data_IF_220382676137
#
_entry.id   IF_220382676137
#
_cell.length_a   1.000
_cell.length_b   1.000
_cell.length_c   1.000
_cell.angle_alpha   90.00
_cell.angle_beta   90.00
_cell.angle_gamma   90.00
#
_symmetry.space_group_name_H-M   'P 1'
#
loop_
_entity.id
_entity.type
_entity.pdbx_description
1 polymer ?
#
# COMPACT_ATOMS: atom_id res chain seq x y z
N UNK A 1 18.32 20.81 0.63
CA UNK A 1 17.96 20.05 1.84
C UNK A 1 19.11 18.87 2.81
N UNK A 2 18.95 19.69 3.75
CA UNK A 2 19.92 18.29 4.74
C UNK A 2 19.49 17.54 5.08
N UNK A 3 20.24 16.41 4.75
CA UNK A 3 19.48 14.47 4.77
C UNK A 3 18.58 14.47 6.20
N UNK A 4 18.68 15.14 7.09
CA UNK A 4 17.62 15.09 8.45
C UNK A 4 16.41 15.53 8.51
N UNK A 5 16.68 16.40 7.19
CA UNK A 5 15.32 17.11 7.30
C UNK A 5 14.60 16.61 6.06
N UNK A 6 15.49 15.50 5.19
CA UNK A 6 14.27 14.76 4.13
C UNK A 6 13.94 13.53 5.50
N UNK A 7 14.86 13.07 6.27
CA UNK A 7 14.28 11.58 7.14
C UNK A 7 13.42 12.35 7.95
N UNK A 8 12.96 13.77 8.32
CA UNK A 8 11.99 14.01 9.09
C UNK A 8 10.73 14.12 8.32
N UNK A 9 10.64 14.47 7.13
CA UNK A 9 9.67 14.93 6.00
C UNK A 9 9.31 13.17 5.52
N UNK A 10 10.10 12.33 5.39
CA UNK A 10 9.81 10.61 5.49
C UNK A 10 9.18 10.28 6.87
N UNK A 11 9.52 10.41 8.17
CA UNK A 11 8.80 10.19 9.17
C UNK A 11 7.74 10.80 8.87
N UNK A 12 7.51 11.70 8.69
CA UNK A 12 5.91 12.35 8.74
C UNK A 12 5.06 11.40 7.58
N UNK A 13 5.61 11.68 6.35
CA UNK A 13 4.26 10.93 5.58
C UNK A 13 4.44 9.41 6.49
N UNK A 14 5.24 8.45 6.66
CA UNK A 14 5.33 7.22 7.05
C UNK A 14 3.98 7.40 8.71
N UNK A 15 4.75 8.67 9.68
CA UNK A 15 3.24 8.69 10.55
C UNK A 15 1.55 9.25 10.26
N UNK A 16 1.76 9.82 8.92
CA UNK A 16 0.61 10.00 8.16
C UNK A 16 -0.17 8.78 7.56
N UNK A 17 0.55 7.99 6.61
CA UNK A 17 0.20 6.72 6.17
C UNK A 17 -0.37 5.83 7.20
N UNK A 18 0.53 5.43 8.54
CA UNK A 18 0.09 4.82 9.48
C UNK A 18 -1.25 4.83 10.05
N UNK A 19 -1.48 5.93 10.41
CA UNK A 19 -2.80 6.89 10.21
C UNK A 19 -3.96 6.67 9.67
N UNK A 20 -4.01 6.74 8.56
CA UNK A 20 -4.58 6.40 7.19
C UNK A 20 -4.94 4.82 7.59
N UNK A 21 -3.99 4.07 7.84
CA UNK A 21 -4.45 2.82 7.52
C UNK A 21 -4.93 2.14 8.81
N UNK A 22 -5.00 2.61 10.52
CA UNK A 22 -5.34 2.58 11.42
C UNK A 22 -7.10 2.92 10.96
N UNK A 23 -7.50 3.62 10.14
CA UNK A 23 -9.15 4.01 9.87
C UNK A 23 -9.77 2.82 8.74
N UNK A 24 -8.62 2.73 7.74
CA UNK A 24 -9.11 1.39 6.92
C UNK A 24 -8.44 0.19 7.08
N UNK A 25 -7.98 -0.31 7.69
CA UNK A 25 -8.32 -2.02 7.90
C UNK A 25 -9.52 -2.29 8.64
N UNK A 26 -9.95 -1.86 9.27
CA UNK A 26 -11.15 -2.11 10.54
C UNK A 26 -12.18 -2.32 8.82
N UNK A 27 -12.04 -1.38 7.94
CA UNK A 27 -13.07 -1.79 6.49
C UNK A 27 -12.64 -3.08 5.74
N UNK A 28 -11.26 -3.05 5.62
CA UNK A 28 -10.85 -3.93 4.99
C UNK A 28 -11.21 -5.51 5.55
N UNK A 29 -11.68 -5.60 7.06
CA UNK A 29 -11.79 -6.81 8.12
C UNK A 29 -12.95 -6.94 8.34
N UNK A 30 -13.82 -6.13 7.68
CA UNK A 30 -15.07 -6.41 7.68
C UNK A 30 -15.49 -6.87 6.39
N UNK A 31 -15.18 -6.17 5.05
CA UNK A 31 -15.21 -6.55 3.85
C UNK A 31 -14.62 -8.10 3.29
N UNK A 32 -13.76 -8.31 3.74
CA UNK A 32 -12.97 -9.62 3.12
C UNK A 32 -14.14 -10.61 4.02
N UNK A 33 -15.13 -12.37 3.55
CA UNK A 33 -15.55 -13.07 3.64
C UNK A 33 -14.60 -14.09 4.52
N UNK A 34 -13.13 -14.39 4.00
CA UNK A 34 -12.53 -14.97 4.24
C UNK A 34 -11.78 -15.05 5.82
N UNK A 35 -12.01 -16.00 6.69
CA UNK A 35 -11.84 -16.03 8.54
C UNK A 35 -10.75 -15.94 8.51
N UNK A 36 -9.28 -15.86 7.87
CA UNK A 36 -8.30 -16.04 8.09
C UNK A 36 -7.37 -14.56 7.51
N UNK A 37 -7.54 -13.88 6.35
CA UNK A 37 -7.56 -12.69 5.86
C UNK A 37 -8.09 -11.75 6.82
N UNK A 38 -9.90 -11.80 7.91
CA UNK A 38 -10.15 -10.73 8.55
C UNK A 38 -9.39 -11.06 9.89
N UNK A 39 -8.54 -12.29 9.86
CA UNK A 39 -7.85 -12.55 11.53
C UNK A 39 -6.34 -11.52 10.89
N UNK A 40 -6.09 -11.96 9.76
CA UNK A 40 -4.99 -10.86 9.69
C UNK A 40 -4.94 -9.28 9.49
N UNK A 41 -6.00 -8.88 8.90
CA UNK A 41 -6.11 -7.20 8.81
C UNK A 41 -6.31 -6.71 10.15
N UNK A 42 -7.02 -7.63 11.27
CA UNK A 42 -7.23 -7.79 12.75
C UNK A 42 -6.25 -7.29 13.75
N UNK A 43 -4.91 -8.30 13.27
CA UNK A 43 -3.89 -8.46 13.85
C UNK A 43 -2.75 -7.47 13.35
N UNK A 44 -3.34 -7.15 12.33
CA UNK A 44 -2.55 -5.98 11.26
C UNK A 44 -2.67 -4.82 12.19
N UNK A 45 -4.33 -3.96 12.22
CA UNK A 45 -4.44 -3.63 13.29
C UNK A 45 -3.81 -2.88 14.38
N UNK A 46 -3.58 -3.66 15.25
CA UNK A 46 -2.92 -3.49 16.59
C UNK A 46 -1.71 -3.88 16.44
N UNK A 47 -1.04 -4.08 15.20
CA UNK A 47 0.71 -3.50 15.12
C UNK A 47 0.63 -2.16 14.78
N UNK A 48 -0.18 -1.81 13.56
CA UNK A 48 -0.39 -0.59 13.52
C UNK A 48 -0.26 0.13 14.38
N UNK A 49 -1.36 0.37 15.20
CA UNK A 49 -1.31 1.13 16.30
C UNK A 49 -0.31 1.36 17.32
N UNK A 50 0.48 0.26 17.27
CA UNK A 50 1.94 0.01 17.98
C UNK A 50 3.13 0.66 17.17
N UNK A 51 2.83 0.71 15.78
CA UNK A 51 3.80 1.47 14.80
C UNK A 51 3.50 3.20 15.27
N UNK A 52 2.29 3.46 15.17
CA UNK A 52 2.31 4.72 15.58
C UNK A 52 2.62 5.66 16.82
N UNK A 53 2.79 4.67 17.30
CA UNK A 53 3.00 4.78 19.32
C UNK A 53 4.28 4.70 19.22
N UNK A 54 5.29 3.81 18.11
CA UNK A 54 6.63 4.11 18.46
C UNK A 54 7.01 5.30 17.17
N UNK A 55 6.45 5.46 15.91
CA UNK A 55 6.61 6.77 15.27
C UNK A 55 7.11 7.84 16.08
N UNK A 56 5.92 8.26 17.53
CA UNK A 56 5.88 9.27 18.29
C UNK A 56 7.16 8.97 18.94
N UNK A 57 7.79 7.91 19.45
CA UNK A 57 8.93 7.79 20.27
C UNK A 57 9.94 8.77 19.63
N UNK A 58 10.25 8.02 18.37
CA UNK A 58 11.19 8.45 17.22
C UNK A 58 11.02 9.90 16.40
N UNK A 59 9.74 10.56 16.67
CA UNK A 59 9.89 12.08 17.23
C UNK A 59 10.52 12.65 18.11
N UNK A 60 9.66 12.14 19.33
CA UNK A 60 10.50 12.60 20.76
C UNK A 60 11.95 12.81 20.58
N UNK A 61 12.52 11.77 20.12
CA UNK A 61 14.11 11.53 20.31
C UNK A 61 14.48 12.59 19.02
N UNK A 62 13.76 13.17 18.30
CA UNK A 62 14.52 14.06 17.21
C UNK A 62 14.14 15.34 18.04
N UNK A 63 13.51 15.63 18.56
CA UNK A 63 12.62 16.82 19.36
C UNK A 63 11.79 17.83 17.97
N UNK A 64 11.27 16.69 17.58
CA UNK A 64 10.14 17.19 16.62
C UNK A 64 8.69 16.32 16.62
N UNK A 65 8.14 17.40 15.92
CA UNK A 65 6.75 17.01 15.99
C UNK A 65 6.35 15.88 14.47
N UNK A 66 5.27 14.98 14.89
CA UNK A 66 4.78 13.92 13.70
C UNK A 66 3.62 14.60 12.78
N UNK A 67 3.51 15.84 13.21
CA UNK A 67 2.36 16.66 12.45
C UNK A 67 2.69 17.54 11.02
N UNK A 68 2.08 17.37 9.75
CA UNK A 68 2.55 18.39 9.16
C UNK A 68 2.61 18.27 7.78
N UNK A 69 1.86 16.87 7.34
CA UNK A 69 2.23 16.59 6.27
C UNK A 69 1.08 15.24 6.26
N UNK A 70 0.32 15.03 4.73
CA UNK A 70 -0.21 13.70 4.26
C UNK A 70 0.19 13.53 3.58
N UNK A 71 0.24 11.70 3.78
CA UNK A 71 0.55 10.88 2.85
C UNK A 71 -0.71 10.59 1.76
N UNK A 72 -0.23 11.04 0.32
CA UNK A 72 -1.10 10.70 -0.81
C UNK A 72 -0.74 9.96 -1.27
N UNK A 73 0.58 8.72 -0.93
CA UNK A 73 0.99 7.63 -1.74
C UNK A 73 -0.25 6.68 -1.12
N UNK A 74 -0.10 6.25 0.50
CA UNK A 74 -1.12 5.35 1.21
C UNK A 74 -2.45 5.81 0.82
N UNK A 75 -3.00 6.99 0.41
CA UNK A 75 -4.07 7.51 0.40
C UNK A 75 -4.74 6.55 -1.16
N UNK A 76 -3.66 6.83 -1.72
CA UNK A 76 -4.11 6.12 -3.18
C UNK A 76 -3.97 4.54 -3.09
N UNK A 77 -3.09 4.17 -2.30
CA UNK A 77 -3.54 2.33 -2.32
C UNK A 77 -4.39 2.02 -1.54
N UNK A 78 -4.85 2.90 -0.04
CA UNK A 78 -6.01 2.59 0.39
C UNK A 78 -7.33 2.88 -0.45
N UNK A 79 -7.26 4.03 -1.59
CA UNK A 79 -8.52 3.96 -2.07
C UNK A 79 -8.19 2.95 -3.12
N UNK A 80 -7.54 2.30 -3.78
CA UNK A 80 -7.27 0.77 -4.42
C UNK A 80 -8.10 -0.08 -3.69
N UNK A 81 -7.74 -0.07 -2.49
CA UNK A 81 -8.25 -1.49 -1.64
C UNK A 81 -9.60 -1.16 -1.17
N UNK A 82 -10.41 -0.12 -1.13
CA UNK A 82 -11.90 0.51 -1.41
C UNK A 82 -12.48 0.35 -2.95
N UNK A 83 -12.28 0.71 -3.98
CA UNK A 83 -12.35 -0.02 -5.03
C UNK A 83 -12.58 -0.91 -5.52
N UNK A 84 -12.11 -1.74 -4.38
CA UNK A 84 -11.96 -3.54 -4.65
C UNK A 84 -12.94 -3.98 -3.96
N UNK A 85 -13.28 -3.18 -2.45
CA UNK A 85 -14.39 -3.85 -1.73
C UNK A 85 -15.94 -3.13 -2.56
N UNK A 86 -15.82 -2.13 -3.20
CA UNK A 86 -17.03 -1.50 -3.85
C UNK A 86 -17.57 -2.78 -5.16
N UNK A 87 -16.88 -3.64 -5.54
CA UNK A 87 -17.28 -4.00 -6.23
C UNK A 87 -18.12 -5.16 -5.36
N UNK A 88 -19.40 -5.07 -5.65
CA UNK A 88 -20.64 -6.52 -5.25
C UNK A 88 -20.43 -7.81 -6.23
N UNK A 89 -19.16 -8.26 -5.70
CA UNK A 89 -18.51 -9.42 -6.23
C UNK A 89 -18.00 -10.55 -5.11
N UNK A 90 -18.51 -11.55 -5.13
CA UNK A 90 -18.46 -12.54 -4.08
C UNK A 90 -17.77 -13.69 -5.14
N UNK A 91 -16.96 -14.13 -3.33
CA UNK A 91 -15.66 -15.54 -4.69
C UNK A 91 -14.43 -15.32 -4.49
N UNK A 92 -13.64 -16.15 -4.97
CA UNK A 92 -11.86 -15.71 -4.59
C UNK A 92 -11.26 -15.01 -5.17
N UNK A 93 -11.82 -14.04 -6.59
CA UNK A 93 -11.40 -13.53 -7.58
C UNK A 93 -11.59 -11.97 -6.47
N UNK A 94 -12.64 -11.82 -5.69
CA UNK A 94 -13.24 -10.88 -4.88
C UNK A 94 -11.85 -10.76 -3.72
N UNK A 95 -11.74 -11.60 -3.16
CA UNK A 95 -10.64 -11.84 -1.80
C UNK A 95 -9.28 -11.74 -2.64
N UNK A 96 -8.48 -12.45 -4.10
CA UNK A 96 -7.90 -11.90 -4.41
C UNK A 96 -6.96 -10.84 -4.48
N UNK A 97 -8.37 -9.68 -4.95
CA UNK A 97 -8.07 -8.18 -5.27
C UNK A 97 -7.59 -7.65 -3.54
N UNK A 98 -8.71 -8.17 -2.85
CA UNK A 98 -7.99 -7.71 -1.67
C UNK A 98 -6.73 -7.91 -1.19
N UNK A 99 -6.33 -9.15 -1.22
CA UNK A 99 -4.83 -9.54 -1.84
C UNK A 99 -3.96 -8.65 -1.79
N UNK A 100 -4.73 -8.53 -2.92
CA UNK A 100 -3.42 -7.69 -3.94
C UNK A 100 -3.36 -5.96 -3.33
N UNK A 101 -4.35 -5.78 -3.19
CA UNK A 101 -4.65 -4.20 -2.00
C UNK A 101 -3.39 -4.01 -1.38
N UNK A 102 -3.98 -5.36 0.17
CA UNK A 102 -3.12 -5.26 1.10
C UNK A 102 -1.56 -5.25 0.79
N UNK A 103 -1.20 -6.48 -0.07
CA UNK A 103 0.07 -6.39 -0.50
C UNK A 103 0.72 -5.12 -1.16
N UNK A 104 -0.08 -4.38 -1.78
CA UNK A 104 0.95 -3.20 -2.25
C UNK A 104 0.78 -2.08 -1.28
N UNK A 105 -0.05 -1.57 -0.21
CA UNK A 105 0.00 -1.40 0.97
C UNK A 105 1.28 -1.75 2.06
N UNK A 106 1.65 -3.00 2.29
CA UNK A 106 2.53 -3.58 3.06
C UNK A 106 3.99 -3.02 1.96
N UNK A 107 4.09 -3.12 1.27
CA UNK A 107 5.37 -2.99 0.23
C UNK A 107 5.38 -1.39 0.35
N UNK A 108 4.82 -0.61 0.34
CA UNK A 108 4.71 0.74 0.28
C UNK A 108 5.44 1.14 2.02
N UNK A 109 5.07 0.76 2.37
CA UNK A 109 5.13 0.75 3.98
C UNK A 109 6.82 0.46 4.24
N UNK A 110 6.71 -1.24 3.74
CA UNK A 110 8.69 -1.78 3.66
C UNK A 110 9.34 -0.87 2.97
N UNK A 111 9.04 -0.20 1.69
CA UNK A 111 10.14 0.61 1.23
C UNK A 111 10.45 2.09 1.83
N UNK A 112 9.06 2.88 2.60
CA UNK A 112 9.19 3.71 3.34
C UNK A 112 10.07 3.65 4.67
N UNK A 113 9.89 2.47 5.37
CA UNK A 113 10.58 2.29 6.29
C UNK A 113 12.32 2.16 6.15
N UNK A 114 12.70 1.47 5.01
CA UNK A 114 13.98 1.22 4.54
C UNK A 114 14.47 1.98 4.06
N UNK A 115 14.03 2.97 3.59
CA UNK A 115 14.16 4.45 3.04
C UNK A 115 15.06 5.50 4.72
N UNK A 116 14.19 5.12 5.72
CA UNK A 116 14.21 6.24 6.62
C UNK A 116 15.27 5.70 7.86
N UNK A 117 15.22 4.13 7.84
CA UNK A 117 16.09 3.19 8.16
C UNK A 117 17.80 3.87 7.65
N UNK A 118 17.67 3.67 6.16
CA UNK A 118 19.01 3.91 5.57
C UNK A 118 19.66 5.47 5.97
N UNK A 119 18.79 6.36 5.56
CA UNK A 119 18.60 7.82 6.18
C UNK A 119 19.37 8.23 7.59
N UNK A 120 18.35 7.80 8.62
CA UNK A 120 18.88 7.29 10.45
C UNK A 120 20.73 6.52 10.59
N UNK A 121 20.35 5.83 9.56
CA UNK A 121 22.10 5.29 10.16
C UNK A 121 22.91 6.29 9.57
N UNK A 122 23.02 6.69 8.33
CA UNK A 122 23.99 7.77 7.75
C UNK A 122 24.00 9.07 8.75
N UNK A 123 23.14 9.49 9.23
CA UNK A 123 22.74 10.22 10.41
C UNK A 123 23.51 10.08 11.53
N UNK A 124 24.44 8.94 12.02
CA UNK A 124 24.23 8.06 13.25
C UNK A 124 23.52 8.28 14.28
N UNK A 125 22.46 7.46 14.05
CA UNK A 125 20.83 7.51 15.13
C UNK A 125 20.69 6.26 15.41
N UNK A 126 21.49 5.53 16.14
CA UNK A 126 21.30 4.02 16.48
C UNK A 126 19.50 3.78 17.18
N UNK A 127 19.31 4.68 18.20
CA UNK A 127 17.91 4.88 18.43
C UNK A 127 17.07 4.45 17.90
N UNK A 128 16.95 5.48 17.15
CA UNK A 128 15.85 5.86 16.25
C UNK A 128 16.13 4.27 15.01
N UNK A 129 17.10 4.12 14.50
CA UNK A 129 17.33 2.94 13.49
C UNK A 129 16.94 1.34 14.54
N UNK A 130 16.99 1.59 15.31
CA UNK A 130 16.25 0.32 15.83
C UNK A 130 14.78 0.27 16.58
N UNK A 131 14.38 1.48 16.85
CA UNK A 131 12.93 1.62 16.45
C UNK A 131 11.99 1.55 15.20
N UNK A 132 12.88 1.79 14.35
CA UNK A 132 12.18 1.71 12.91
C UNK A 132 12.95 -0.05 12.11
N UNK A 133 13.56 -0.36 12.70
CA UNK A 133 13.49 -2.20 12.34
C UNK A 133 12.59 -2.80 12.91
N UNK A 134 12.36 -2.35 14.19
CA UNK A 134 10.98 -3.19 14.85
C UNK A 134 9.79 -2.95 13.98
N UNK A 135 9.57 -1.84 13.30
CA UNK A 135 8.07 -1.73 12.53
C UNK A 135 8.16 -2.31 10.83
N UNK A 136 9.64 -2.45 10.96
CA UNK A 136 9.82 -3.13 9.49
C UNK A 136 9.69 -4.11 9.67
N UNK A 137 10.17 -5.14 10.72
CA UNK A 137 9.83 -6.54 11.26
C UNK A 137 8.71 -6.86 11.24
N UNK A 138 7.33 -5.89 11.13
CA UNK A 138 6.00 -6.66 11.81
C UNK A 138 5.69 -6.36 10.28
N UNK A 139 6.27 -4.98 9.38
CA UNK A 139 5.57 -4.62 7.81
C UNK A 139 5.85 -6.06 6.77
N UNK A 140 7.39 -6.53 7.15
CA UNK A 140 7.73 -7.74 6.04
C UNK A 140 6.90 -8.85 6.80
N UNK A 141 6.63 -9.27 8.49
CA UNK A 141 5.69 -10.33 8.59
C UNK A 141 4.53 -10.59 8.17
N UNK A 142 3.66 -9.32 8.67
CA UNK A 142 2.31 -9.00 7.58
C UNK A 142 2.72 -9.27 6.24
N UNK A 143 3.62 -8.54 5.19
CA UNK A 143 3.64 -9.29 4.18
C UNK A 143 3.22 -10.82 3.41
N UNK A 144 4.36 -11.25 4.63
CA UNK A 144 4.17 -12.63 4.55
C UNK A 144 3.17 -13.47 5.04
N UNK A 145 2.77 -12.81 5.87
CA UNK A 145 1.26 -14.06 6.44
C UNK A 145 0.53 -13.41 5.23
N UNK A 146 0.35 -12.23 4.51
CA UNK A 146 -1.00 -12.11 3.63
C UNK A 146 -0.57 -12.95 2.20
N UNK A 147 0.25 -13.21 1.93
CA UNK A 147 1.05 -14.05 0.96
C UNK A 147 0.73 -15.10 1.21
N UNK A 148 1.19 -15.77 2.18
CA UNK A 148 0.67 -17.64 2.60
C UNK A 148 -0.54 -17.59 2.85
N UNK A 149 -1.58 -16.87 3.08
CA UNK A 149 -2.86 -16.62 3.09
C UNK A 149 -3.53 -16.26 1.48
N UNK A 150 -2.84 -16.02 0.94
CA UNK A 150 -3.45 -15.05 -0.38
C UNK A 150 -3.23 -16.92 -1.45
N UNK A 151 -2.24 -17.74 -0.88
CA UNK A 151 -1.30 -18.38 -1.90
C UNK A 151 -2.72 -19.49 -2.60
N UNK A 152 -3.96 -19.97 -1.43
CA UNK A 152 -5.10 -20.68 -1.86
C UNK A 152 -6.07 -20.25 -2.62
N UNK A 153 -6.06 -19.31 -2.64
CA UNK A 153 -7.12 -17.96 -2.47
C UNK A 153 -6.79 -17.76 -4.05
N UNK A 154 -5.44 -17.59 -4.51
CA UNK A 154 -5.11 -17.20 -5.83
C UNK A 154 -5.48 -18.19 -6.75
N UNK A 155 -5.11 -19.96 -6.38
CA UNK A 155 -5.43 -20.92 -6.89
C UNK A 155 -6.61 -21.10 -7.47
N UNK A 156 -8.09 -20.86 -6.20
CA UNK A 156 -9.53 -20.73 -5.99
C UNK A 156 -9.87 -19.48 -7.67
N UNK A 157 -9.29 -18.62 -7.35
CA UNK A 157 -9.76 -17.31 -8.56
C UNK A 157 -9.38 -17.74 -9.69
N UNK A 158 -8.10 -18.62 -9.75
CA UNK A 158 -7.92 -19.28 -11.26
C UNK A 158 -8.54 -19.54 -12.17
N UNK A 159 -9.52 -20.51 -11.40
CA UNK A 159 -10.46 -21.75 -11.88
C UNK A 159 -11.85 -21.14 -11.79
N UNK A 160 -12.42 -19.76 -11.63
CA UNK A 160 -13.37 -19.55 -11.61
C UNK A 160 -13.75 -19.00 -12.76
N UNK A 161 -14.79 -18.85 -13.50
CA UNK A 161 -15.05 -18.51 -14.89
C UNK A 161 -15.08 -17.27 -14.95
N UNK A 162 -15.06 -16.89 -16.20
CA UNK A 162 -14.97 -15.04 -16.54
C UNK A 162 -16.39 -14.62 -16.26
N UNK A 163 -16.70 -13.56 -15.45
CA UNK A 163 -18.13 -13.48 -15.34
C UNK A 163 -18.14 -11.93 -16.57
N UNK A 164 -19.80 -12.25 -17.05
CA UNK A 164 -19.70 -11.26 -17.94
C UNK A 164 -18.94 -9.56 -17.49
N UNK A 165 -18.59 -8.82 -18.38
CA UNK A 165 -17.71 -7.89 -17.95
C UNK A 165 -19.16 -6.65 -17.49
N UNK A 166 -18.88 -6.34 -16.67
CA UNK A 166 -19.99 -5.38 -16.13
C UNK A 166 -19.75 -3.91 -16.93
N UNK A 167 -20.67 -2.66 -16.74
CA UNK A 167 -20.39 -1.29 -17.24
C UNK A 167 -19.79 -0.74 -16.65
N UNK A 168 -18.00 -0.26 -17.05
CA UNK A 168 -17.67 0.08 -16.48
C UNK A 168 -17.57 1.24 -15.34
N UNK A 169 -17.55 1.98 -14.21
CA UNK A 169 -17.90 2.62 -13.50
C UNK A 169 -17.27 4.03 -14.12
N UNK A 170 -17.75 5.31 -13.22
CA UNK A 170 -17.04 6.10 -13.41
C UNK A 170 -15.93 6.46 -13.42
N UNK A 171 -14.96 6.62 -12.09
CA UNK A 171 -13.28 5.78 -12.15
C UNK A 171 -13.28 5.25 -13.09
N UNK A 172 -13.29 4.12 -13.49
CA UNK A 172 -12.94 3.59 -15.13
C UNK A 172 -12.99 3.48 -16.42
N UNK A 173 -13.79 4.33 -16.29
CA UNK A 173 -14.14 5.50 -17.91
C UNK A 173 -12.89 6.46 -17.75
N UNK A 174 -12.68 6.89 -16.75
CA UNK A 174 -11.82 8.65 -16.44
C UNK A 174 -10.18 7.44 -16.62
N UNK A 175 -9.73 6.57 -16.20
CA UNK A 175 -8.98 5.91 -15.89
C UNK A 175 -8.37 5.07 -17.70
N UNK A 176 -9.53 4.40 -17.94
CA UNK A 176 -9.69 4.57 -19.50
C UNK A 176 -9.08 5.39 -20.24
N UNK A 177 -9.70 6.17 -20.27
CA UNK A 177 -9.20 7.59 -21.04
C UNK A 177 -7.97 8.48 -20.77
N UNK A 178 -7.38 8.35 -19.46
CA UNK A 178 -6.10 8.15 -19.73
C UNK A 178 -5.62 7.73 -19.81
N UNK A 179 -4.96 6.49 -19.84
CA UNK A 179 -4.71 5.43 -20.14
C UNK A 179 -4.35 5.64 -22.08
N UNK A 180 -5.76 5.84 -22.57
CA UNK A 180 -5.63 5.99 -24.46
C UNK A 180 -4.80 7.42 -24.65
N UNK A 181 -5.04 8.59 -23.30
CA UNK A 181 -4.71 9.79 -23.81
C UNK A 181 -3.09 9.10 -23.69
N UNK A 182 -2.06 8.69 -22.64
CA UNK A 182 -0.57 8.57 -22.08
C UNK A 182 -0.10 7.60 -23.39
N UNK A 183 -1.07 6.60 -23.99
CA UNK A 183 -0.94 5.74 -25.11
C UNK A 183 -0.80 6.74 -26.56
N UNK A 184 -1.56 7.42 -26.79
CA UNK A 184 -1.31 8.53 -27.60
C UNK A 184 -0.16 9.56 -27.64
N UNK A 185 -0.10 9.67 -26.50
CA UNK A 185 1.54 10.50 -26.54
C UNK A 185 2.94 10.02 -26.63
N UNK A 186 2.39 8.32 -26.18
CA UNK A 186 3.61 7.26 -26.20
C UNK A 186 4.00 7.29 -27.51
N UNK A 187 3.28 7.00 -28.78
CA UNK A 187 3.24 6.74 -30.11
C UNK A 187 3.30 7.48 -30.97
N UNK A 188 4.11 8.86 -31.28
CA UNK A 188 4.38 9.37 -32.28
C UNK A 188 5.72 8.99 -33.34
N UNK A 189 6.30 8.41 -32.95
CA UNK A 189 7.51 7.72 -34.01
C UNK A 189 7.64 6.11 -34.55
N UNK A 190 6.43 5.30 -33.88
CA UNK A 190 5.79 4.38 -34.84
C UNK A 190 5.32 4.20 -36.42
N UNK A 191 5.38 5.20 -36.44
CA UNK A 191 3.85 5.29 -37.54
C UNK A 191 4.79 6.17 -38.60
N UNK A 192 6.07 5.26 -39.69
CA UNK A 192 5.98 5.38 -40.62
C UNK A 192 7.23 4.81 -41.26
N UNK A 193 7.18 3.47 -40.98
CA UNK A 193 8.10 2.86 -42.27
C UNK A 193 7.58 2.48 -43.71
N UNK A 194 7.75 3.35 -44.39
CA UNK A 194 7.24 3.52 -45.64
C UNK A 194 8.25 1.93 -46.65
N UNK A 195 7.48 1.21 -47.01
CA UNK A 195 7.75 0.13 -47.89
C UNK A 195 7.97 0.69 -49.09
N UNK A 196 9.38 0.54 -49.38
CA UNK A 196 10.35 0.69 -50.49
C UNK A 196 10.28 -0.20 -50.97
N UNK A 197 9.47 -0.66 -52.04
CA UNK A 197 9.78 -1.31 -52.92
C UNK A 197 10.87 -1.32 -54.22
#
# INVERSE_FOLDING_TARGET
MALKSVLIDELRDLYSAENQLVKALPNLAKGSKNPKLKSIFTDHLAETKGQVERLKKVFAELGEKPTGQHCNGMEGVIEEGKDALEKDEEGSSFEAGLIGAALRTEHYEIAGYEASISMATALGMPKIVKLLNSTLKEEVSAAKKITAAGAPIMKLSAKEPEAPKQPKTGKEKYSAKKSKEDESHAAPELGTSTTVS
#
